data_IF_658853298880
#
_entry.id   IF_658853298880
#
_cell.length_a   1.000
_cell.length_b   1.000
_cell.length_c   1.000
_cell.angle_alpha   90.00
_cell.angle_beta   90.00
_cell.angle_gamma   90.00
#
_symmetry.space_group_name_H-M   'P 1'
#
loop_
_entity.id
_entity.type
_entity.pdbx_description
1 polymer ?
#
# COMPACT_ATOMS: atom_id res chain seq x y z
N UNK A 1 -28.45 -0.41 6.28
CA UNK A 1 -27.13 0.18 5.01
C UNK A 1 -27.95 0.55 3.61
N UNK A 2 -27.81 1.73 3.53
CA UNK A 2 -27.78 2.09 2.55
C UNK A 2 -27.00 1.97 0.81
N UNK A 3 -27.21 0.76 0.13
CA UNK A 3 -26.56 0.82 -0.97
C UNK A 3 -25.59 2.14 -1.39
N UNK A 4 -26.45 2.83 -1.79
CA UNK A 4 -25.81 3.86 -2.26
C UNK A 4 -24.18 4.74 -1.69
N UNK A 5 -24.06 4.67 -0.33
CA UNK A 5 -23.00 4.72 0.01
C UNK A 5 -21.75 4.24 -0.17
N UNK A 6 -21.68 2.57 -0.25
CA UNK A 6 -21.21 1.78 -0.74
C UNK A 6 -20.26 1.68 -2.00
N UNK A 7 -21.56 1.59 -2.95
CA UNK A 7 -21.55 1.89 -4.37
C UNK A 7 -20.61 3.70 -4.62
N UNK A 8 -20.79 4.38 -3.71
CA UNK A 8 -20.00 5.91 -3.97
C UNK A 8 -18.43 5.43 -3.66
N UNK A 9 -18.42 5.17 -2.41
CA UNK A 9 -16.96 4.73 -2.02
C UNK A 9 -16.49 3.57 -2.62
N UNK A 10 -16.84 2.59 -3.51
CA UNK A 10 -16.05 1.67 -4.69
C UNK A 10 -15.79 2.51 -5.76
N UNK A 11 -16.60 3.02 -6.27
CA UNK A 11 -16.32 4.06 -7.61
C UNK A 11 -15.02 5.18 -7.14
N UNK A 12 -14.96 5.46 -6.15
CA UNK A 12 -14.03 6.65 -5.79
C UNK A 12 -12.60 5.93 -5.61
N UNK A 13 -13.00 4.35 -4.91
CA UNK A 13 -11.25 3.52 -4.80
C UNK A 13 -10.84 3.22 -6.07
N UNK A 14 -11.67 2.71 -7.25
CA UNK A 14 -11.41 2.17 -8.11
C UNK A 14 -10.90 3.24 -9.13
N UNK A 15 -11.50 5.02 -9.02
CA UNK A 15 -10.91 5.72 -10.27
C UNK A 15 -9.37 6.33 -9.19
N UNK A 16 -9.58 6.11 -8.14
CA UNK A 16 -7.88 6.99 -7.58
C UNK A 16 -6.72 5.90 -7.39
N UNK A 17 -7.21 4.70 -6.98
CA UNK A 17 -6.01 3.73 -6.84
C UNK A 17 -6.12 2.45 -7.48
N UNK A 18 -4.99 2.23 -7.89
CA UNK A 18 -4.45 0.48 -8.95
C UNK A 18 -4.17 0.03 -7.28
N UNK A 19 -4.66 -1.45 -7.30
CA UNK A 19 -4.57 -2.55 -6.46
C UNK A 19 -3.04 -2.89 -6.56
N UNK A 20 -2.07 -3.26 -6.08
CA UNK A 20 -0.86 -4.16 -6.22
C UNK A 20 -1.00 -5.41 -5.06
N UNK A 21 -1.41 -6.15 -5.78
CA UNK A 21 -1.07 -7.97 -4.61
C UNK A 21 0.70 -7.86 -4.72
N UNK A 22 1.08 -8.25 -3.61
CA UNK A 22 2.28 -8.39 -3.18
C UNK A 22 2.48 -9.66 -2.55
N UNK A 23 2.80 -10.54 -3.27
CA UNK A 23 3.38 -12.33 -2.24
C UNK A 23 4.98 -11.90 -1.61
N UNK A 24 4.37 -12.18 -0.85
CA UNK A 24 5.60 -12.29 0.15
C UNK A 24 5.63 -13.51 0.80
N UNK A 25 7.08 -14.42 1.45
CA UNK A 25 7.00 -15.16 2.17
C UNK A 25 6.10 -15.43 3.77
N UNK A 26 5.71 -16.41 3.91
CA UNK A 26 4.74 -16.78 5.24
C UNK A 26 5.98 -16.22 6.62
N UNK A 27 5.06 -15.23 6.99
CA UNK A 27 6.06 -14.99 8.36
C UNK A 27 6.39 -13.29 8.29
N UNK A 28 6.64 -13.16 6.81
CA UNK A 28 7.17 -11.47 6.76
C UNK A 28 6.54 -10.41 6.57
N UNK A 29 5.01 -10.94 5.76
CA UNK A 29 4.14 -9.67 6.34
C UNK A 29 3.69 -9.05 7.84
N UNK A 30 4.13 -10.31 8.38
CA UNK A 30 4.32 -9.68 9.90
C UNK A 30 5.48 -8.25 10.39
N UNK A 31 6.54 -8.81 10.12
CA UNK A 31 8.10 -8.66 9.98
C UNK A 31 7.62 -7.39 9.68
N UNK A 32 7.29 -7.04 8.13
CA UNK A 32 7.08 -5.57 7.54
C UNK A 32 6.13 -4.97 8.28
N UNK A 33 4.67 -5.17 8.71
CA UNK A 33 3.54 -4.21 9.35
C UNK A 33 4.56 -3.84 10.63
N UNK A 34 5.33 -4.48 11.99
CA UNK A 34 6.15 -4.44 12.51
C UNK A 34 7.08 -3.09 12.37
N UNK A 35 8.02 -3.11 11.22
CA UNK A 35 8.93 -2.25 10.82
C UNK A 35 7.91 -0.94 10.63
N UNK A 36 6.78 -1.06 9.79
CA UNK A 36 5.83 -0.03 9.31
C UNK A 36 5.01 0.72 10.68
N UNK A 37 5.11 -0.14 11.79
CA UNK A 37 4.28 0.51 13.03
C UNK A 37 5.76 1.16 13.97
N UNK A 38 6.63 0.73 13.92
CA UNK A 38 7.68 1.38 14.32
C UNK A 38 8.02 2.57 13.68
N UNK A 39 7.89 2.78 12.26
CA UNK A 39 8.06 4.17 11.68
C UNK A 39 6.67 4.76 11.74
N UNK A 40 6.14 4.94 12.43
CA UNK A 40 4.48 5.69 12.59
C UNK A 40 4.11 5.48 11.04
N UNK A 41 4.09 4.74 10.21
CA UNK A 41 3.55 4.41 9.00
C UNK A 41 2.38 3.53 8.57
N UNK A 42 1.48 3.21 7.77
CA UNK A 42 0.48 2.50 7.68
C UNK A 42 1.29 1.53 6.83
N UNK A 43 0.79 0.32 6.60
CA UNK A 43 1.90 -0.98 5.76
C UNK A 43 1.56 -0.86 4.39
N UNK A 44 0.41 0.10 3.83
CA UNK A 44 0.45 0.51 2.75
C UNK A 44 1.75 1.72 2.27
N UNK A 45 1.65 2.28 3.24
CA UNK A 45 2.67 3.82 2.87
C UNK A 45 4.33 3.20 2.95
N UNK A 46 4.51 2.18 3.95
CA UNK A 46 5.44 1.56 4.17
C UNK A 46 6.26 1.24 2.72
N UNK A 47 5.33 0.54 2.33
CA UNK A 47 5.21 -0.20 0.91
C UNK A 47 5.46 0.46 -0.52
N UNK A 48 4.59 1.68 -0.33
CA UNK A 48 4.95 2.77 -1.24
C UNK A 48 5.67 3.82 -1.42
N UNK A 49 6.68 3.86 -0.17
CA UNK A 49 7.41 4.62 -0.03
C UNK A 49 8.80 3.94 -0.45
N UNK A 50 9.00 2.61 -0.37
CA UNK A 50 10.12 1.56 -0.50
C UNK A 50 10.19 1.54 -1.85
N UNK A 51 9.09 1.50 -2.88
CA UNK A 51 8.65 1.30 -4.17
C UNK A 51 9.33 2.22 -4.92
N UNK A 52 8.80 3.49 -4.39
CA UNK A 52 9.12 4.80 -5.13
C UNK A 52 10.59 4.94 -5.10
N UNK A 53 11.16 5.57 -3.85
CA UNK A 53 12.53 5.13 -3.12
C UNK A 53 13.46 4.98 -3.86
N UNK A 54 13.11 3.54 -3.97
CA UNK A 54 13.64 2.19 -5.18
C UNK A 54 13.51 2.56 -6.69
N UNK A 55 12.69 3.00 -7.19
CA UNK A 55 12.48 3.25 -8.80
C UNK A 55 13.49 4.99 -8.79
N UNK A 56 12.96 5.91 -7.57
CA UNK A 56 13.83 7.18 -7.80
C UNK A 56 15.94 6.74 -8.00
N UNK A 57 16.10 5.87 -7.23
CA UNK A 57 17.06 5.27 -7.10
C UNK A 57 17.89 4.77 -8.42
N UNK A 58 16.77 3.93 -9.01
CA UNK A 58 17.45 3.81 -10.63
C UNK A 58 17.04 4.77 -11.66
N UNK A 59 16.47 5.87 -11.56
CA UNK A 59 16.61 7.36 -12.38
C UNK A 59 18.02 7.76 -12.19
N UNK A 60 18.46 7.79 -11.13
CA UNK A 60 20.03 8.67 -10.54
C UNK A 60 21.01 7.50 -11.96
N UNK A 61 21.06 6.72 -12.08
CA UNK A 61 21.84 5.53 -12.59
C UNK A 61 21.89 5.69 -14.26
#
# INVERSE_FOLDING_TARGET
MSKSATDSKRRYNEKNYDRLYITVKAGEKEKINNIAKKQNQSLNDFVNSAIYNYIDNLKEK
#
